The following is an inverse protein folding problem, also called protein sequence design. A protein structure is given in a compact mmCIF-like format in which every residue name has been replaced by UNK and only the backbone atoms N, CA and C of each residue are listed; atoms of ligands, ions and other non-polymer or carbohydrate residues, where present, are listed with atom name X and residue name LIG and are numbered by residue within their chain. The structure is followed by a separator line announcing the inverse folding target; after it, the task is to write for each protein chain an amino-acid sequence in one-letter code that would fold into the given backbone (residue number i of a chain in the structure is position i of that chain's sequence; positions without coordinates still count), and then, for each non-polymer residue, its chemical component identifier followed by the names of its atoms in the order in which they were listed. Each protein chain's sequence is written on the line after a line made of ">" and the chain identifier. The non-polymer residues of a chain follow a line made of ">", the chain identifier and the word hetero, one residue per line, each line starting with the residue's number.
data_IF_720521800092
#
_entry.id   IF_720521800092
#
_cell.length_a   1.000
_cell.length_b   1.000
_cell.length_c   1.000
_cell.angle_alpha   90.00
_cell.angle_beta   90.00
_cell.angle_gamma   90.00
#
_symmetry.space_group_name_H-M   'P 1'
#
loop_
_entity.id
_entity.type
_entity.pdbx_description
1 polymer ?
#
# COMPACT_ATOMS: atom_id res chain seq x y z
N UNK A 1 23.96 39.96 11.16
CA UNK A 1 23.29 39.01 11.61
C UNK A 1 24.28 37.73 11.82
N UNK A 2 24.55 36.86 12.60
CA UNK A 2 25.24 35.97 12.86
C UNK A 2 23.80 34.84 12.91
N UNK A 3 24.31 33.79 11.71
CA UNK A 3 23.38 33.11 10.83
C UNK A 3 22.96 32.00 12.07
N UNK A 4 24.51 31.67 12.76
CA UNK A 4 24.75 30.29 13.80
C UNK A 4 24.17 31.29 15.19
N UNK A 5 24.36 32.18 15.89
CA UNK A 5 23.30 33.04 16.55
C UNK A 5 22.48 32.94 16.58
N UNK A 6 21.27 33.23 15.65
CA UNK A 6 19.99 33.05 15.65
C UNK A 6 19.46 31.47 15.48
N UNK A 7 20.39 30.59 14.54
CA UNK A 7 19.85 29.07 15.01
C UNK A 7 20.27 28.77 16.42
N UNK A 8 20.92 29.11 17.35
CA UNK A 8 21.49 28.48 18.59
C UNK A 8 19.85 29.67 20.08
N UNK A 9 20.07 30.93 19.44
CA UNK A 9 18.68 31.20 20.08
C UNK A 9 17.42 30.67 19.91
N UNK A 10 17.17 30.35 18.33
CA UNK A 10 15.78 29.43 17.92
C UNK A 10 15.96 27.71 19.05
N UNK A 11 17.17 27.63 19.10
CA UNK A 11 17.19 26.07 19.71
C UNK A 11 17.16 26.64 21.37
N UNK A 12 17.36 27.66 21.94
CA UNK A 12 16.87 27.88 23.12
C UNK A 12 15.48 28.44 23.31
N UNK A 13 15.41 28.63 22.48
CA UNK A 13 13.72 29.16 22.55
C UNK A 13 12.45 27.96 22.16
N UNK A 14 13.34 26.95 21.73
CA UNK A 14 12.85 25.24 21.45
C UNK A 14 13.61 24.12 20.96
N UNK A 15 13.66 24.11 22.07
CA UNK A 15 14.60 22.80 22.10
C UNK A 15 14.53 21.81 21.02
N UNK A 16 13.31 21.68 20.66
CA UNK A 16 12.95 20.56 19.64
C UNK A 16 12.50 21.41 17.64
N UNK A 17 13.28 22.26 17.80
CA UNK A 17 13.31 23.03 16.10
C UNK A 17 13.86 22.18 15.45
N UNK A 18 15.46 21.59 16.05
CA UNK A 18 15.72 21.30 15.34
C UNK A 18 15.59 19.51 14.69
N UNK A 19 15.02 18.91 15.71
CA UNK A 19 13.99 17.83 15.11
C UNK A 19 13.51 17.94 14.92
N UNK A 20 12.13 18.92 14.59
CA UNK A 20 11.19 19.29 13.10
C UNK A 20 11.51 19.75 12.45
N UNK A 21 13.00 20.24 12.12
CA UNK A 21 13.07 20.57 10.41
C UNK A 21 14.32 19.90 10.06
N UNK A 22 14.81 18.59 10.83
CA UNK A 22 15.76 17.69 10.06
C UNK A 22 15.77 16.52 10.29
N UNK A 23 14.29 15.74 9.54
CA UNK A 23 14.36 14.58 10.05
C UNK A 23 15.14 13.54 9.46
N UNK A 24 16.28 13.58 8.83
CA UNK A 24 17.28 12.71 8.37
C UNK A 24 18.33 12.90 10.05
N UNK A 25 18.35 13.71 10.40
CA UNK A 25 19.35 13.84 11.75
C UNK A 25 18.76 13.17 12.90
N UNK A 26 17.10 12.88 12.90
CA UNK A 26 16.59 12.07 13.64
C UNK A 26 16.88 10.68 13.67
N UNK A 27 17.24 10.04 12.76
CA UNK A 27 17.55 8.94 12.22
C UNK A 27 19.03 8.50 12.74
N UNK A 28 20.04 9.29 12.40
CA UNK A 28 21.23 9.08 12.91
C UNK A 28 21.11 9.11 14.61
N UNK A 29 20.51 10.52 15.08
CA UNK A 29 20.12 10.55 16.53
C UNK A 29 20.17 9.38 17.72
N UNK A 30 19.48 8.47 16.69
CA UNK A 30 18.81 7.33 17.24
C UNK A 30 19.58 5.96 17.04
N UNK A 31 20.11 6.00 15.73
CA UNK A 31 20.91 4.68 15.13
C UNK A 31 22.49 4.90 15.88
N UNK A 32 22.80 5.95 16.87
CA UNK A 32 23.91 6.55 18.28
C UNK A 32 23.96 5.06 18.59
N UNK A 33 22.70 4.49 19.28
CA UNK A 33 22.86 3.42 20.48
C UNK A 33 22.97 2.24 19.95
N UNK A 34 22.44 1.90 18.66
CA UNK A 34 22.32 0.46 18.05
C UNK A 34 23.24 0.39 16.79
N UNK A 35 24.75 0.17 17.03
CA UNK A 35 25.90 0.18 16.16
C UNK A 35 26.29 -1.03 15.95
N UNK A 36 25.93 -1.18 14.56
CA UNK A 36 27.12 -2.41 13.47
C UNK A 36 26.34 -3.49 12.77
N UNK A 37 25.04 -4.19 13.16
CA UNK A 37 24.74 -4.83 12.64
C UNK A 37 23.08 -4.63 12.42
N UNK A 38 22.83 -3.75 12.05
CA UNK A 38 21.20 -3.71 11.16
C UNK A 38 21.49 -4.03 9.16
N UNK A 39 21.00 -5.19 9.38
CA UNK A 39 20.43 -6.13 8.04
C UNK A 39 19.38 -5.26 7.51
N UNK A 40 19.42 -5.28 6.45
CA UNK A 40 18.41 -4.53 5.81
C UNK A 40 16.58 -5.14 5.91
N UNK A 41 16.77 -6.51 6.15
CA UNK A 41 15.59 -6.90 7.25
C UNK A 41 14.88 -6.52 8.41
N UNK A 42 15.97 -6.20 8.92
CA UNK A 42 15.52 -5.41 10.06
C UNK A 42 15.45 -4.01 10.55
N UNK A 43 14.94 -3.63 9.21
CA UNK A 43 14.55 -2.21 9.22
C UNK A 43 13.26 -1.75 9.14
N UNK A 44 12.30 -2.93 9.16
CA UNK A 44 10.76 -2.50 9.50
C UNK A 44 11.06 -2.65 11.06
N UNK A 45 11.49 -3.53 11.78
CA UNK A 45 11.70 -3.66 13.61
C UNK A 45 12.19 -2.39 13.94
N UNK A 46 13.16 -2.08 13.47
CA UNK A 46 14.18 -0.79 13.79
C UNK A 46 12.91 0.40 13.94
N UNK A 47 12.11 0.11 12.99
CA UNK A 47 11.25 1.76 13.04
C UNK A 47 10.27 1.21 13.82
N UNK A 48 9.47 0.14 14.17
CA UNK A 48 8.78 -0.58 14.64
C UNK A 48 8.83 -0.01 16.47
N UNK A 49 10.89 -0.46 16.99
CA UNK A 49 11.15 0.61 18.12
C UNK A 49 10.57 1.96 18.50
N UNK A 50 10.54 2.83 17.30
CA UNK A 50 10.35 4.19 17.57
C UNK A 50 9.04 4.55 17.89
N UNK A 51 7.89 3.63 17.96
CA UNK A 51 6.83 4.01 18.43
C UNK A 51 6.48 3.25 19.50
N UNK A 52 7.70 2.10 20.00
CA UNK A 52 7.45 1.88 21.72
C UNK A 52 7.50 2.93 22.73
N UNK A 53 8.26 4.15 22.13
CA UNK A 53 9.03 5.08 23.04
C UNK A 53 7.62 6.47 23.40
N UNK A 54 7.11 6.75 22.18
CA UNK A 54 6.00 8.35 22.28
C UNK A 54 4.12 7.62 22.34
N UNK A 55 4.24 6.30 22.21
CA UNK A 55 2.67 6.15 22.21
C UNK A 55 2.35 5.09 23.42
N UNK A 56 3.13 4.79 24.58
CA UNK A 56 3.17 4.40 25.65
C UNK A 56 2.17 4.66 26.78
N UNK A 57 1.93 5.89 26.45
CA UNK A 57 1.91 7.33 28.19
C UNK A 57 0.63 8.33 27.27
N UNK A 58 -1.18 7.43 27.33
CA UNK A 58 -2.12 8.85 27.50
C UNK A 58 -2.39 9.29 26.81
N UNK A 59 -2.97 9.05 25.64
CA UNK A 59 -4.02 9.33 24.90
C UNK A 59 -4.74 7.92 24.06
N UNK A 60 -5.41 7.96 24.37
CA UNK A 60 -7.07 6.98 23.69
C UNK A 60 -6.79 7.64 21.85
N UNK A 61 -6.55 6.33 21.49
CA UNK A 61 -7.07 6.95 19.91
C UNK A 61 -8.68 7.13 19.62
N UNK A 62 -8.55 8.52 18.63
CA UNK A 62 -9.66 9.01 18.57
C UNK A 62 -10.61 7.70 17.65
N UNK A 63 -12.12 7.73 17.32
CA UNK A 63 -12.93 6.81 16.63
C UNK A 63 -12.08 6.27 15.32
N UNK A 64 -12.41 7.60 14.88
CA UNK A 64 -11.72 7.71 13.19
C UNK A 64 -10.20 7.13 12.87
N UNK A 65 -9.21 8.00 13.65
CA UNK A 65 -8.15 7.24 13.87
C UNK A 65 -7.68 5.84 13.44
N UNK A 66 -8.64 5.52 14.73
CA UNK A 66 -8.78 3.68 15.18
C UNK A 66 -9.30 3.34 13.85
N UNK A 67 -10.22 3.96 13.33
CA UNK A 67 -10.62 2.75 12.10
C UNK A 67 -10.09 2.90 10.49
N UNK A 68 -9.31 3.96 10.63
CA UNK A 68 -7.98 4.04 9.34
C UNK A 68 -6.73 3.32 9.46
N UNK A 69 -6.36 3.43 10.81
CA UNK A 69 -5.37 2.25 11.50
C UNK A 69 -6.16 0.76 11.26
N UNK A 70 -7.15 0.32 11.98
CA UNK A 70 -7.68 -0.92 11.79
C UNK A 70 -8.00 -1.69 10.17
N UNK A 71 -8.62 -0.80 9.13
CA UNK A 71 -8.56 -0.89 7.75
C UNK A 71 -7.25 -1.00 7.39
N UNK A 72 -6.46 -0.38 7.90
CA UNK A 72 -5.01 -0.42 7.07
C UNK A 72 -4.61 -2.44 7.58
N UNK A 73 -5.02 -2.33 8.78
CA UNK A 73 -4.23 -3.77 9.17
C UNK A 73 -4.82 -4.86 8.56
N UNK A 74 -6.40 -4.57 8.28
CA UNK A 74 -7.12 -5.67 7.42
C UNK A 74 -6.24 -5.86 6.64
N UNK A 75 -5.85 -4.69 5.34
CA UNK A 75 -4.81 -4.93 4.42
C UNK A 75 -3.87 -5.49 4.25
N UNK A 76 -3.27 -5.35 5.45
CA UNK A 76 -1.34 -5.56 5.77
C UNK A 76 -1.57 -7.22 5.92
N UNK A 77 -2.40 -7.37 7.03
CA UNK A 77 -3.19 -9.24 7.08
C UNK A 77 -3.49 -9.67 5.69
N UNK A 78 -4.03 -9.48 4.66
CA UNK A 78 -4.75 -9.61 3.13
C UNK A 78 -3.75 -9.78 2.26
N UNK A 79 -2.25 -9.04 2.43
CA UNK A 79 -1.16 -8.89 2.16
C UNK A 79 -0.46 -10.33 2.23
N UNK A 80 -0.08 -9.92 3.78
CA UNK A 80 0.77 -10.75 4.17
C UNK A 80 0.51 -12.39 4.04
N UNK A 81 -0.68 -12.90 4.31
CA UNK A 81 -0.93 -14.28 4.56
C UNK A 81 -1.25 -14.50 2.79
N UNK A 82 -1.50 -13.91 1.69
CA UNK A 82 -1.24 -14.19 0.84
C UNK A 82 -0.02 -14.72 -0.01
N UNK A 83 0.81 -13.88 0.31
CA UNK A 83 2.57 -13.50 -0.16
C UNK A 83 3.20 -14.70 0.64
N UNK A 84 2.57 -15.17 1.63
CA UNK A 84 3.16 -16.19 2.60
C UNK A 84 2.61 -17.59 2.14
N UNK A 85 1.52 -17.82 2.02
CA UNK A 85 0.93 -18.66 1.06
C UNK A 85 1.95 -18.81 -0.14
N UNK A 86 1.52 -18.28 -1.35
CA UNK A 86 2.24 -17.99 -2.53
C UNK A 86 3.50 -18.46 -2.53
N UNK A 87 4.30 -18.26 -1.71
CA UNK A 87 5.99 -18.78 -1.01
C UNK A 87 6.28 -20.43 -0.56
N UNK A 88 5.41 -20.60 -0.06
CA UNK A 88 4.79 -22.43 -0.06
C UNK A 88 4.53 -23.27 -1.21
N UNK A 89 4.12 -22.62 -1.95
CA UNK A 89 3.46 -23.11 -3.09
C UNK A 89 4.83 -23.60 -4.19
N UNK A 90 5.45 -24.80 -4.43
CA UNK A 90 5.97 -24.87 -5.27
C UNK A 90 5.81 -25.00 -6.57
N UNK A 91 6.62 -24.13 -7.16
CA UNK A 91 6.37 -24.14 -9.15
C UNK A 91 5.08 -23.14 -9.39
N UNK A 92 5.07 -22.08 -7.97
CA UNK A 92 4.03 -20.69 -8.43
C UNK A 92 4.72 -19.48 -8.84
N UNK A 93 5.56 -18.68 -7.91
CA UNK A 93 6.73 -17.92 -8.04
C UNK A 93 7.80 -18.50 -9.09
N UNK A 94 8.26 -17.57 -9.96
CA UNK A 94 9.13 -17.98 -10.63
C UNK A 94 10.71 -18.06 -9.69
N UNK A 95 12.11 -18.64 -9.54
CA UNK A 95 12.75 -18.64 -8.65
C UNK A 95 13.75 -17.07 -8.86
N UNK A 96 13.67 -16.17 -9.81
CA UNK A 96 13.93 -14.98 -10.15
C UNK A 96 13.22 -14.10 -9.41
N UNK A 97 11.78 -14.45 -8.89
CA UNK A 97 11.18 -13.42 -8.02
C UNK A 97 11.10 -13.81 -6.58
N UNK A 98 11.67 -14.87 -6.05
CA UNK A 98 11.14 -15.18 -5.12
C UNK A 98 11.61 -14.73 -3.65
N UNK A 99 12.89 -13.88 -4.00
CA UNK A 99 13.68 -13.40 -3.31
C UNK A 99 12.97 -11.46 -3.11
N UNK A 100 12.28 -11.24 -3.87
CA UNK A 100 11.48 -10.20 -3.84
C UNK A 100 9.94 -10.61 -3.10
N UNK A 101 9.15 -11.21 -3.29
CA UNK A 101 8.46 -11.85 -2.86
C UNK A 101 8.52 -11.85 -1.29
N UNK A 102 9.64 -12.63 -0.91
CA UNK A 102 9.90 -13.13 0.56
C UNK A 102 10.34 -11.90 1.00
N UNK A 103 10.77 -10.42 0.37
CA UNK A 103 11.17 -9.29 1.16
C UNK A 103 9.72 -8.54 1.16
N UNK A 104 8.94 -8.25 0.22
CA UNK A 104 7.35 -7.74 0.45
C UNK A 104 6.58 -8.37 1.29
N UNK A 105 6.53 -9.69 1.44
CA UNK A 105 5.61 -10.91 2.73
C UNK A 105 6.38 -10.16 4.09
N UNK A 106 7.74 -9.83 4.30
CA UNK A 106 8.52 -9.57 5.77
C UNK A 106 8.49 -7.94 6.11
N UNK A 107 7.92 -6.85 4.97
CA UNK A 107 7.76 -5.87 4.61
C UNK A 107 6.49 -5.94 5.26
N UNK A 108 5.42 -6.46 4.92
CA UNK A 108 4.19 -6.69 5.19
C UNK A 108 3.45 -6.98 6.61
N UNK A 109 4.83 -8.08 6.88
CA UNK A 109 5.08 -8.48 8.82
C UNK A 109 5.10 -7.12 9.57
N UNK A 110 6.55 -6.44 9.06
CA UNK A 110 6.51 -5.31 9.66
C UNK A 110 5.65 -4.45 10.06
N UNK A 111 4.81 -4.03 8.95
CA UNK A 111 3.65 -3.03 9.16
C UNK A 111 2.47 -3.45 10.30
N UNK A 112 2.02 -4.97 10.14
CA UNK A 112 1.48 -5.54 10.78
C UNK A 112 1.99 -5.30 12.61
N UNK A 113 2.90 -5.35 12.12
CA UNK A 113 3.81 -5.51 13.92
C UNK A 113 3.34 -4.05 14.19
N UNK A 114 3.59 -2.60 13.01
CA UNK A 114 3.68 -1.39 13.13
C UNK A 114 2.54 -0.57 13.69
N UNK A 115 1.66 -1.30 12.91
CA UNK A 115 -0.36 -1.26 13.08
C UNK A 115 -0.43 -1.58 14.43
N UNK A 116 0.01 -2.40 14.91
CA UNK A 116 -0.36 -2.99 16.22
C UNK A 116 0.16 -2.72 17.46
N UNK A 117 1.10 -1.92 17.33
CA UNK A 117 2.02 -1.08 18.50
C UNK A 117 0.95 -0.07 17.90
N UNK A 118 0.94 0.37 17.49
CA UNK A 118 0.06 2.45 17.61
C UNK A 118 -1.36 1.76 17.85
N UNK A 119 -2.13 0.38 17.47
CA UNK A 119 -3.31 0.05 17.92
C UNK A 119 -3.85 -0.24 19.46
N UNK A 120 -2.30 -0.70 19.91
CA UNK A 120 -2.18 -1.47 20.95
C UNK A 120 -3.58 -2.25 21.41
N UNK A 121 -4.26 -2.06 22.77
CA UNK A 121 -5.96 -2.89 23.02
C UNK A 121 -6.39 -2.64 22.68
N UNK A 122 -6.55 -1.31 21.38
CA UNK A 122 -7.61 -1.09 20.43
C UNK A 122 -7.66 -2.04 19.32
N UNK A 123 -6.08 -3.03 19.10
CA UNK A 123 -6.33 -3.99 18.26
C UNK A 123 -6.54 -4.95 17.70
N UNK A 124 -7.94 -5.48 17.17
CA UNK A 124 -8.42 -6.38 16.48
C UNK A 124 -7.44 -7.91 16.88
N UNK A 125 -8.14 -9.14 17.10
CA UNK A 125 -7.85 -10.09 17.24
C UNK A 125 -7.01 -10.80 16.17
N UNK A 126 -5.49 -11.08 16.19
CA UNK A 126 -4.87 -11.17 14.49
C UNK A 126 -6.21 -12.25 13.60
N UNK A 127 -5.84 -11.46 12.21
CA UNK A 127 -6.72 -12.30 11.29
C UNK A 127 -5.59 -13.50 10.99
N UNK A 128 -6.55 -14.35 10.20
CA UNK A 128 -5.46 -15.74 9.79
C UNK A 128 -5.80 -15.59 8.62
N UNK A 129 -5.09 -16.62 7.56
CA UNK A 129 -5.49 -17.03 6.75
C UNK A 129 -6.52 -17.37 5.86
N UNK A 130 -7.06 -18.44 7.08
CA UNK A 130 -8.71 -18.58 6.66
C UNK A 130 -10.21 -17.82 7.04
N UNK A 131 -9.28 -16.12 7.10
CA UNK A 131 -10.45 -15.55 7.55
C UNK A 131 -10.73 -14.89 5.90
N UNK A 132 -9.42 -15.24 4.72
CA UNK A 132 -9.80 -14.31 3.44
C UNK A 132 -9.71 -15.50 2.64
N UNK A 133 -10.88 -14.75 1.73
CA UNK A 133 -11.46 -15.34 0.22
C UNK A 133 -9.98 -15.22 -1.16
N UNK A 134 -8.70 -15.69 -1.36
CA UNK A 134 -8.11 -15.50 -2.27
C UNK A 134 -8.98 -15.57 -3.94
N UNK A 135 -9.65 -16.21 -3.84
CA UNK A 135 -10.90 -16.21 -4.89
C UNK A 135 -11.03 -14.68 -5.73
N UNK A 136 -11.22 -13.95 -4.57
CA UNK A 136 -12.54 -12.88 -5.27
C UNK A 136 -13.86 -13.68 -4.79
N UNK A 137 -14.19 -14.60 -3.85
CA UNK A 137 -15.68 -14.83 -4.45
C UNK A 137 -16.35 -14.52 -3.17
N UNK A 138 -15.89 -13.99 -2.51
CA UNK A 138 -16.60 -12.96 -0.95
C UNK A 138 -16.98 -14.45 -0.19
N UNK A 139 -15.98 -15.51 0.11
CA UNK A 139 -16.44 -16.42 0.90
C UNK A 139 -16.96 -17.87 0.54
N UNK A 140 -17.34 -17.40 -1.28
CA UNK A 140 -17.60 -18.38 -1.90
C UNK A 140 -16.48 -19.78 -2.41
N UNK A 141 -15.33 -18.97 -2.63
CA UNK A 141 -13.85 -19.73 -3.03
C UNK A 141 -13.96 -20.24 -4.52
N UNK A 142 -14.59 -18.94 -5.12
CA UNK A 142 -15.35 -19.22 -6.89
C UNK A 142 -15.34 -18.21 -7.49
N UNK A 143 -14.32 -16.85 -7.02
CA UNK A 143 -14.28 -15.86 -7.34
C UNK A 143 -13.49 -15.61 -8.48
N UNK A 144 -12.77 -14.62 -9.76
CA UNK A 144 -12.62 -14.17 -10.64
C UNK A 144 -10.81 -14.94 -10.33
N UNK A 145 -10.40 -14.69 -9.69
CA UNK A 145 -8.53 -15.15 -8.84
C UNK A 145 -8.90 -16.30 -8.41
N UNK A 146 -9.33 -17.23 -8.37
CA UNK A 146 -9.64 -18.71 -7.18
C UNK A 146 -8.07 -19.41 -7.91
N UNK A 147 -7.97 -19.31 -9.64
CA UNK A 147 -6.35 -19.81 -9.45
C UNK A 147 -5.08 -19.26 -8.94
N UNK A 148 -4.89 -18.09 -8.90
CA UNK A 148 -4.19 -17.28 -8.19
C UNK A 148 -2.99 -18.12 -6.75
N UNK A 149 -3.45 -18.49 -6.23
CA UNK A 149 -2.59 -19.55 -5.45
C UNK A 149 -2.67 -20.81 -5.69
N UNK A 150 -2.40 -21.21 -7.19
CA UNK A 150 -2.49 -22.75 -7.79
C UNK A 150 -1.54 -22.70 -8.59
N UNK A 151 -0.21 -23.50 -8.84
CA UNK A 151 0.60 -23.60 -9.66
C UNK A 151 0.26 -24.09 -10.85
N UNK A 152 0.68 -22.69 -12.44
CA UNK A 152 -0.56 -23.38 -13.58
C UNK A 152 0.70 -24.59 -13.76
N UNK A 153 0.14 -24.88 -15.18
CA UNK A 153 0.79 -26.09 -15.69
C UNK A 153 1.65 -25.47 -16.94
N UNK A 154 1.38 -24.81 -17.67
CA UNK A 154 2.11 -24.30 -19.04
C UNK A 154 2.20 -23.19 -18.86
N UNK A 155 3.42 -22.32 -18.84
CA UNK A 155 3.60 -21.02 -19.11
C UNK A 155 3.67 -20.62 -18.15
N UNK A 156 3.30 -20.56 -16.56
CA UNK A 156 2.99 -20.23 -15.60
C UNK A 156 2.14 -18.78 -16.01
N UNK A 157 1.07 -19.21 -16.28
CA UNK A 157 -0.29 -18.54 -16.35
C UNK A 157 -1.02 -17.85 -14.75
N UNK A 158 -0.82 -19.35 -14.11
CA UNK A 158 -1.19 -18.81 -12.85
C UNK A 158 -0.27 -18.12 -12.38
N UNK A 159 0.82 -17.96 -11.93
CA UNK A 159 1.75 -17.34 -11.79
C UNK A 159 1.45 -15.79 -12.36
N UNK A 160 1.48 -15.83 -13.11
CA UNK A 160 0.58 -14.20 -13.78
C UNK A 160 -0.53 -13.84 -13.08
N UNK A 161 -1.08 -14.71 -13.16
CA UNK A 161 -2.54 -14.54 -12.10
C UNK A 161 -2.51 -13.77 -10.65
N UNK A 162 -1.44 -14.76 -10.15
CA UNK A 162 -0.84 -14.29 -8.62
C UNK A 162 -0.03 -13.19 -8.72
N UNK A 163 0.52 -12.43 -9.43
CA UNK A 163 1.22 -11.18 -9.56
C UNK A 163 0.18 -9.57 -10.11
N UNK A 164 -1.06 -10.21 -10.64
CA UNK A 164 -1.85 -9.66 -11.05
C UNK A 164 -2.88 -9.36 -9.84
N UNK A 165 -3.05 -10.69 -8.50
CA UNK A 165 -3.46 -10.31 -7.45
C UNK A 165 -3.22 -9.51 -6.58
N UNK A 166 -1.46 -9.79 -6.66
CA UNK A 166 -0.59 -8.66 -5.65
C UNK A 166 -0.52 -7.38 -6.24
N UNK A 167 -0.59 -7.16 -7.72
CA UNK A 167 -0.77 -5.48 -7.87
C UNK A 167 -1.87 -4.88 -7.34
N UNK A 168 -3.60 -5.93 -7.49
CA UNK A 168 -4.82 -5.20 -7.40
C UNK A 168 -4.50 -5.38 -5.60
N UNK A 169 -3.73 -6.09 -4.85
CA UNK A 169 -3.67 -5.46 -2.91
C UNK A 169 -2.99 -4.55 -2.91
N UNK A 170 -1.73 -4.26 -3.27
CA UNK A 170 -0.72 -3.73 -2.89
C UNK A 170 -0.86 -2.28 -3.64
N UNK A 171 -2.14 -2.12 -4.69
CA UNK A 171 -2.66 -0.51 -5.54
C UNK A 171 -3.38 -0.55 -4.26
N UNK A 172 -4.61 -1.62 -3.61
CA UNK A 172 -5.57 -1.00 -2.91
C UNK A 172 -5.11 -0.29 -1.55
N UNK A 173 -3.70 -1.06 -0.92
CA UNK A 173 -3.39 -0.61 -0.10
C UNK A 173 -2.69 0.22 0.26
N UNK A 174 -2.00 0.91 -0.63
CA UNK A 174 -0.95 1.79 -0.92
C UNK A 174 -2.53 3.58 -1.01
N UNK A 175 -3.04 2.97 -1.47
CA UNK A 175 -3.96 4.06 -1.74
C UNK A 175 -4.97 4.36 -0.66
N UNK A 176 -5.31 3.32 0.18
CA UNK A 176 -6.19 3.22 1.44
C UNK A 176 -5.31 4.13 2.88
N UNK A 177 -3.95 3.98 2.33
CA UNK A 177 -2.77 4.82 3.50
C UNK A 177 -3.02 6.12 2.93
N UNK A 178 -2.78 6.66 1.41
CA UNK A 178 -3.12 7.54 1.08
C UNK A 178 -4.46 8.60 1.50
N UNK A 179 -5.46 7.62 1.52
CA UNK A 179 -6.86 8.11 1.43
C UNK A 179 -6.87 8.43 2.73
N UNK A 180 -6.28 7.66 4.01
CA UNK A 180 -6.24 7.80 5.76
C UNK A 180 -5.53 8.92 5.60
N UNK A 181 -4.80 9.56 4.66
CA UNK A 181 -3.56 10.27 5.26
C UNK A 181 -4.39 12.25 6.45
N UNK A 182 -5.47 12.08 5.45
CA UNK A 182 -6.20 13.66 6.01
C UNK A 182 -6.95 13.12 7.03
N UNK A 183 -7.13 11.77 7.56
CA UNK A 183 -7.75 11.64 9.27
C UNK A 183 -6.78 12.32 10.24
N UNK A 184 -5.55 11.47 9.65
CA UNK A 184 -4.17 11.10 10.37
C UNK A 184 -3.28 12.59 10.42
N UNK A 185 -3.81 13.33 9.78
CA UNK A 185 -3.40 14.74 9.67
C UNK A 185 -3.86 16.14 10.70
N UNK A 186 -3.64 15.54 12.28
CA UNK A 186 -3.98 16.41 13.15
C UNK A 186 -2.66 16.63 13.87
N UNK A 187 -3.13 17.67 15.10
CA UNK A 187 -1.62 17.85 15.86
C UNK A 187 -0.92 16.52 16.91
N UNK A 188 -2.19 15.68 16.98
CA UNK A 188 -2.02 15.01 18.20
C UNK A 188 -1.58 13.40 17.76
N UNK A 189 -1.62 13.68 15.87
CA UNK A 189 -1.36 12.17 15.35
C UNK A 189 -0.32 12.58 14.63
N UNK A 190 0.65 13.71 14.20
CA UNK A 190 1.68 13.81 13.43
C UNK A 190 2.96 12.49 13.21
N UNK A 191 2.89 11.83 14.40
CA UNK A 191 3.74 10.29 14.24
C UNK A 191 3.41 9.63 13.97
N UNK A 192 1.70 9.48 13.85
CA UNK A 192 1.36 7.65 13.43
C UNK A 192 1.34 8.11 11.76
N UNK A 193 0.90 9.83 11.50
CA UNK A 193 0.86 9.67 9.82
C UNK A 193 2.32 9.77 9.42
N UNK A 194 3.46 10.23 9.81
CA UNK A 194 4.48 9.70 9.33
C UNK A 194 4.83 8.43 9.39
N UNK A 195 4.62 7.58 10.27
CA UNK A 195 4.64 6.48 9.77
C UNK A 195 3.74 5.52 8.88
N UNK A 196 2.70 5.71 8.84
CA UNK A 196 1.27 5.62 7.97
C UNK A 196 2.32 6.05 6.26
N UNK A 197 2.65 7.30 6.29
CA UNK A 197 3.44 7.40 5.02
C UNK A 197 4.75 7.02 4.34
N UNK A 198 5.06 6.81 5.61
CA UNK A 198 6.64 5.46 5.27
C UNK A 198 6.13 4.43 5.10
N UNK A 199 5.07 3.63 5.61
CA UNK A 199 4.38 2.52 5.16
C UNK A 199 3.97 2.36 3.67
N UNK A 200 3.22 3.30 3.19
CA UNK A 200 2.65 4.03 2.22
C UNK A 200 4.18 3.91 0.87
N UNK A 201 5.20 4.68 1.09
CA UNK A 201 6.60 4.36 0.65
C UNK A 201 6.83 3.02 0.43
N UNK A 202 6.84 2.45 1.06
CA UNK A 202 6.97 0.78 0.67
C UNK A 202 5.85 0.08 -0.21
N UNK A 203 4.81 0.59 0.16
CA UNK A 203 3.54 -0.25 -0.91
C UNK A 203 4.02 0.30 -2.04
N UNK A 204 4.29 1.46 -2.12
CA UNK A 204 4.55 2.22 -3.43
C UNK A 204 5.79 1.35 -4.22
N UNK A 205 6.61 0.92 -3.74
CA UNK A 205 7.83 -0.15 -4.12
C UNK A 205 7.03 -1.51 -4.55
N UNK A 206 6.29 -1.90 -3.77
CA UNK A 206 5.90 -3.33 -4.05
C UNK A 206 5.01 -2.94 -5.27
N UNK A 207 3.82 -1.82 -5.94
CA UNK A 207 2.98 -1.87 -6.65
C UNK A 207 4.19 -1.62 -8.15
N UNK A 208 5.51 -0.90 -7.70
CA UNK A 208 6.03 -0.42 -8.71
C UNK A 208 7.17 -2.40 -9.20
N UNK A 209 7.22 -3.01 -8.38
CA UNK A 209 7.68 -4.26 -8.59
C UNK A 209 6.46 -5.51 -9.07
N UNK A 210 5.59 -5.55 -8.71
CA UNK A 210 4.66 -6.08 -9.07
C UNK A 210 3.81 -5.65 -10.91
N UNK A 211 4.11 -4.16 -10.91
CA UNK A 211 3.74 -3.66 -12.28
C UNK A 211 5.33 -4.22 -13.32
N UNK A 212 6.19 -4.02 -12.40
CA UNK A 212 7.85 -4.54 -13.41
C UNK A 212 7.24 -6.24 -13.70
N UNK A 213 7.40 -6.95 -13.06
CA UNK A 213 7.47 -8.75 -13.36
C UNK A 213 6.07 -8.80 -14.51
N UNK A 214 5.26 -8.31 -14.23
CA UNK A 214 4.02 -8.29 -15.11
C UNK A 214 4.36 -8.15 -16.57
N UNK A 215 5.03 -6.91 -16.57
CA UNK A 215 5.55 -6.59 -18.35
C UNK A 215 7.03 -7.77 -18.34
N UNK A 216 7.78 -7.85 -17.38
CA UNK A 216 8.44 -8.69 -17.46
C UNK A 216 7.98 -10.01 -18.10
N UNK A 217 6.76 -10.28 -17.48
CA UNK A 217 6.28 -11.82 -17.80
C UNK A 217 6.09 -11.72 -19.36
N UNK A 218 4.66 -10.28 -19.46
CA UNK A 218 4.57 -10.74 -21.34
C UNK A 218 5.77 -10.50 -22.53
N UNK A 219 7.20 -9.73 -21.95
CA UNK A 219 8.34 -10.10 -22.55
C UNK A 219 9.20 -11.10 -22.56
N UNK A 220 8.78 -12.02 -21.57
CA UNK A 220 9.47 -13.41 -21.45
C UNK A 220 11.35 -13.25 -20.95
N UNK A 221 11.03 -11.93 -20.04
CA UNK A 221 11.98 -11.63 -20.05
C UNK A 221 12.05 -11.13 -18.06
N UNK A 222 11.63 -12.51 -17.23
CA UNK A 222 12.01 -12.20 -15.83
C UNK A 222 13.08 -11.68 -15.06
N UNK A 223 13.24 -11.43 -14.33
CA UNK A 223 14.40 -10.66 -13.60
C UNK A 223 14.88 -9.37 -14.21
N UNK A 224 14.28 -8.95 -15.00
CA UNK A 224 14.85 -7.60 -15.94
C UNK A 224 13.55 -6.19 -15.50
N UNK A 225 14.38 -5.29 -14.98
CA UNK A 225 13.48 -4.28 -14.85
C UNK A 225 13.27 -3.15 -16.28
N UNK A 226 14.14 -3.98 -17.54
CA UNK A 226 13.94 -2.95 -18.62
C UNK A 226 12.65 -4.05 -19.39
N UNK A 227 11.57 -4.52 -19.41
CA UNK A 227 10.44 -4.98 -20.16
C UNK A 227 9.31 -3.61 -20.32
N UNK A 228 9.42 -3.97 -22.02
CA UNK A 228 8.61 -2.52 -22.13
C UNK A 228 7.03 -2.47 -21.69
N UNK A 229 6.56 -1.39 -21.35
CA UNK A 229 5.02 -1.52 -21.42
C UNK A 229 4.41 -1.70 -22.62
N UNK A 230 3.25 -2.58 -23.02
CA UNK A 230 2.77 -2.37 -23.48
C UNK A 230 1.33 -1.69 -23.64
N UNK A 231 0.42 -0.87 -24.31
CA UNK A 231 -0.73 -0.47 -24.46
C UNK A 231 -2.09 -1.84 -25.24
N UNK A 232 -2.72 -2.19 -24.81
CA UNK A 232 -3.60 -1.63 -23.45
C UNK A 232 -2.56 -2.22 -22.00
N UNK A 233 -2.69 -1.37 -20.89
CA UNK A 233 -1.53 -1.54 -19.90
C UNK A 233 -2.07 -2.49 -18.91
N UNK A 234 -3.24 -3.19 -19.24
CA UNK A 234 -3.77 -4.02 -18.12
C UNK A 234 -3.15 -5.51 -18.11
N UNK A 235 -2.34 -6.15 -18.66
CA UNK A 235 -1.24 -7.03 -18.64
C UNK A 235 0.30 -6.72 -18.74
N UNK A 236 0.54 -5.47 -19.40
CA UNK A 236 1.72 -5.12 -19.23
C UNK A 236 2.54 -3.71 -18.99
N UNK A 237 1.84 -3.77 -17.78
CA UNK A 237 1.64 -2.15 -16.77
C UNK A 237 2.70 -1.59 -16.88
N UNK A 238 2.48 -0.07 -17.20
CA UNK A 238 3.62 1.14 -16.86
C UNK A 238 4.20 0.63 -15.23
N UNK A 239 5.23 1.83 -14.55
CA UNK A 239 5.09 1.44 -13.47
C UNK A 239 4.57 2.45 -12.70
N UNK A 240 3.63 3.34 -13.39
CA UNK A 240 2.97 3.68 -12.75
C UNK A 240 1.80 3.79 -13.55
N UNK A 241 0.56 4.69 -12.96
CA UNK A 241 -0.64 4.04 -13.75
C UNK A 241 -1.00 5.54 -14.99
N UNK A 242 -1.21 5.26 -16.15
CA UNK A 242 -1.62 6.01 -17.10
C UNK A 242 -2.76 6.03 -17.53
N UNK A 243 -4.03 7.27 -16.77
CA UNK A 243 -5.02 7.60 -16.66
C UNK A 243 -5.76 6.07 -16.27
N UNK A 244 -6.60 5.43 -16.45
CA UNK A 244 -7.43 4.39 -15.50
C UNK A 244 -6.58 3.07 -16.06
N UNK A 245 -5.70 2.97 -16.81
CA UNK A 245 -4.75 1.53 -17.42
C UNK A 245 -5.81 0.44 -17.49
N UNK A 246 -6.96 0.93 -18.43
CA UNK A 246 -7.74 -0.06 -19.05
C UNK A 246 -8.36 -0.53 -17.47
N UNK A 247 -8.70 -0.21 -16.66
CA UNK A 247 -9.22 -0.51 -15.40
C UNK A 247 -8.08 -1.72 -14.41
N UNK A 248 -6.98 -1.72 -14.48
CA UNK A 248 -5.74 -2.64 -14.08
C UNK A 248 -6.24 -4.11 -14.67
N UNK A 249 -5.21 -5.00 -13.21
CA UNK A 249 -5.19 -6.42 -14.19
C UNK A 249 -6.34 -7.02 -14.14
N UNK A 250 -6.45 -7.90 -15.43
CA UNK A 250 -7.39 -8.54 -16.02
C UNK A 250 -7.23 -10.04 -15.38
N UNK A 251 -8.78 -10.49 -15.10
CA UNK A 251 -8.60 -11.86 -13.71
C UNK A 251 -8.96 -12.43 -15.35
N UNK A 252 -8.89 -14.18 -15.08
CA UNK A 252 -9.38 -15.34 -16.52
C UNK A 252 -10.30 -15.28 -17.07
N UNK A 253 -11.50 -14.52 -16.19
CA UNK A 253 -12.67 -14.75 -16.90
C UNK A 253 -13.39 -13.21 -17.72
N UNK A 254 -11.91 -12.68 -17.63
CA UNK A 254 -12.46 -10.89 -18.22
C UNK A 254 -12.46 -10.09 -17.17
N UNK A 255 -13.29 -10.61 -16.03
CA UNK A 255 -13.30 -9.63 -15.27
C UNK A 255 -12.36 -8.75 -14.51
N UNK A 256 -12.55 -7.33 -13.69
CA UNK A 256 -11.08 -6.56 -13.26
C UNK A 256 -11.62 -6.75 -11.81
N UNK A 257 -11.92 -7.11 -10.97
CA UNK A 257 -12.46 -7.33 -9.80
C UNK A 257 -11.45 -6.06 -8.91
N UNK A 258 -10.43 -5.50 -8.89
CA UNK A 258 -10.17 -4.70 -8.35
C UNK A 258 -9.58 -3.40 -9.28
N UNK A 259 -10.80 -2.52 -10.57
CA UNK A 259 -11.27 -1.79 -11.42
C UNK A 259 -11.53 -0.52 -10.54
N UNK A 260 -12.20 -0.65 -9.29
CA UNK A 260 -12.30 0.43 -8.62
C UNK A 260 -11.12 1.18 -8.07
N UNK A 261 -9.98 0.42 -8.03
CA UNK A 261 -8.75 1.52 -7.73
C UNK A 261 -8.64 2.61 -9.03
N UNK A 262 -8.57 1.97 -10.14
CA UNK A 262 -8.46 2.71 -11.24
C UNK A 262 -9.55 3.73 -11.71
N UNK A 263 -10.82 3.47 -11.45
CA UNK A 263 -11.84 4.69 -12.28
C UNK A 263 -12.10 5.16 -10.68
N UNK A 264 -12.68 6.30 -11.00
CA UNK A 264 -13.49 7.24 -10.04
C UNK A 264 -14.83 6.13 -9.35
N UNK A 265 -14.10 6.17 -8.22
CA UNK A 265 -15.23 5.77 -7.13
C UNK A 265 -15.99 6.76 -7.08
N UNK A 266 -17.61 7.44 -7.85
CA UNK A 266 -18.21 8.05 -6.95
C UNK A 266 -18.25 7.08 -5.69
N UNK A 267 -18.17 8.07 -4.64
CA UNK A 267 -18.46 7.29 -2.99
C UNK A 267 -19.90 6.36 -3.09
N UNK A 268 -19.04 4.80 -2.52
CA UNK A 268 -20.49 4.10 -2.52
C UNK A 268 -21.44 4.12 -1.94
N UNK A 269 -21.52 5.45 -1.73
CA UNK A 269 -23.69 6.08 -1.30
C UNK A 269 -23.21 7.98 -1.80
N UNK A 270 -23.31 8.24 -2.97
CA UNK A 270 -23.73 9.91 -2.85
C UNK A 270 -22.71 10.77 -4.06
N UNK A 271 -22.70 12.08 -3.76
CA UNK A 271 -22.01 13.17 -4.71
C UNK A 271 -20.74 12.68 -5.23
N UNK A 272 -19.85 12.98 -6.05
CA UNK A 272 -18.85 12.94 -6.31
C UNK A 272 -17.90 13.55 -4.86
N UNK A 273 -17.40 12.92 -4.31
CA UNK A 273 -16.19 13.33 -3.34
C UNK A 273 -14.66 13.80 -3.91
N UNK A 274 -14.66 15.36 -4.25
CA UNK A 274 -13.38 15.69 -4.91
C UNK A 274 -12.09 15.04 -4.40
N UNK A 275 -12.14 15.00 -3.07
CA UNK A 275 -11.35 14.82 -2.08
C UNK A 275 -10.09 13.23 -2.73
N UNK A 276 -11.37 12.21 -3.46
CA UNK A 276 -10.92 10.72 -3.79
C UNK A 276 -11.07 10.72 -5.00
N UNK A 277 -11.10 11.59 -6.36
CA UNK A 277 -10.80 11.85 -7.51
C UNK A 277 -10.47 10.35 -8.10
N UNK A 278 -10.75 10.00 -9.79
CA UNK A 278 -10.36 8.94 -10.24
C UNK A 278 -9.06 8.82 -10.85
N UNK A 279 -8.01 7.72 -11.25
CA UNK A 279 -6.65 7.99 -11.51
C UNK A 279 -7.00 8.74 -13.13
N UNK A 280 -7.94 9.59 -13.54
CA UNK A 280 -7.61 10.22 -15.08
C UNK A 280 -7.83 11.48 -14.76
N UNK A 281 -7.72 11.65 -12.69
CA UNK A 281 -7.63 13.25 -12.65
C UNK A 281 -6.80 13.91 -12.87
N UNK A 282 -7.06 15.02 -13.42
CA UNK A 282 -6.53 16.30 -14.20
C UNK A 282 -6.31 17.46 -13.31
N UNK A 283 -6.93 17.41 -12.11
CA UNK A 283 -7.25 18.77 -11.15
C UNK A 283 -6.54 18.30 -9.82
N UNK A 284 -5.25 19.03 -9.49
CA UNK A 284 -4.82 18.76 -8.03
C UNK A 284 -5.25 20.21 -7.43
N UNK A 285 -5.35 20.11 -6.20
CA UNK A 285 -5.54 21.14 -5.25
C UNK A 285 -6.34 22.35 -5.73
N UNK A 286 -7.37 21.63 -6.41
CA UNK A 286 -8.41 23.11 -6.96
C UNK A 286 -7.54 23.68 -8.40
N UNK A 287 -6.87 23.34 -9.32
CA UNK A 287 -6.01 23.34 -9.98
C UNK A 287 -5.82 22.61 -11.45
N UNK A 288 -6.72 22.69 -12.38
CA UNK A 288 -6.41 21.92 -13.58
C UNK A 288 -5.27 21.99 -14.64
N UNK A 289 -4.46 21.28 -14.18
CA UNK A 289 -3.17 21.50 -14.46
C UNK A 289 -2.96 21.24 -16.00
N UNK A 290 -3.93 20.72 -16.85
CA UNK A 290 -3.98 20.75 -18.41
C UNK A 290 -3.53 22.52 -18.98
N UNK A 291 -3.93 23.30 -17.98
CA UNK A 291 -4.14 24.19 -18.17
C UNK A 291 -1.92 25.16 -18.32
N UNK A 292 -1.63 24.30 -17.41
CA UNK A 292 -0.33 24.98 -17.61
C UNK A 292 0.74 24.87 -18.66
N UNK A 293 0.18 24.16 -19.83
CA UNK A 293 1.30 23.40 -21.06
C UNK A 293 0.63 22.52 -21.75
N UNK A 294 0.63 22.64 -23.01
CA UNK A 294 0.87 21.36 -23.90
C UNK A 294 1.82 20.20 -23.21
N UNK A 295 2.53 20.00 -22.82
CA UNK A 295 3.30 18.80 -22.15
C UNK A 295 3.04 18.26 -21.35
N UNK A 296 1.69 19.29 -19.99
CA UNK A 296 0.88 18.92 -19.34
C UNK A 296 -0.72 17.67 -19.71
N UNK A 297 -0.51 16.84 -20.40
CA UNK A 297 -1.26 15.97 -21.05
C UNK A 297 -2.11 15.16 -19.76
N UNK A 298 -3.07 14.74 -20.20
CA UNK A 298 -3.73 14.21 -19.15
C UNK A 298 -3.60 12.87 -18.52
N UNK A 299 -2.97 12.32 -19.74
CA UNK A 299 -1.54 11.07 -19.53
C UNK A 299 -0.71 11.47 -18.30
N UNK A 300 0.55 12.35 -19.09
CA UNK A 300 1.44 12.53 -18.28
C UNK A 300 0.84 13.45 -16.59
N UNK A 301 -0.18 14.16 -16.60
CA UNK A 301 -0.78 14.32 -15.50
C UNK A 301 -1.22 12.87 -14.52
N UNK A 302 -1.81 11.98 -15.18
CA UNK A 302 -2.23 10.92 -14.05
C UNK A 302 -1.28 10.38 -13.87
N UNK A 303 -0.05 9.86 -14.38
CA UNK A 303 0.88 9.41 -14.73
C UNK A 303 2.41 9.93 -13.05
N UNK A 304 1.73 11.65 -13.15
CA UNK A 304 2.50 11.54 -11.93
C UNK A 304 1.93 11.41 -10.26
N UNK A 305 0.53 11.08 -10.63
CA UNK A 305 0.01 11.04 -9.05
C UNK A 305 -0.99 9.81 -9.32
N UNK A 306 -0.40 9.08 -7.93
CA UNK A 306 -1.50 7.85 -7.45
C UNK A 306 -2.73 8.17 -6.80
N UNK A 307 -4.05 8.59 -6.89
CA UNK A 307 -5.04 9.14 -6.70
C UNK A 307 -5.57 8.18 -5.46
N UNK A 308 -6.14 8.99 -3.92
CA UNK A 308 -6.74 8.04 -2.51
C UNK A 308 -7.66 7.09 -3.00
N UNK A 309 -8.23 6.54 -2.62
CA UNK A 309 -9.44 5.86 -2.22
C UNK A 309 -10.09 5.95 -0.71
N UNK A 310 -11.17 6.23 -1.31
CA UNK A 310 -12.00 6.60 0.34
C UNK A 310 -12.29 5.31 1.17
N UNK A 311 -12.40 4.79 2.22
CA UNK A 311 -12.56 3.79 3.04
C UNK A 311 -13.92 2.87 2.52
N UNK A 312 -14.75 3.46 2.07
CA UNK A 312 -15.90 2.71 1.65
C UNK A 312 -15.38 2.14 0.69
N UNK A 313 -15.22 2.48 -0.29
CA UNK A 313 -14.19 2.09 -1.97
C UNK A 313 -13.46 0.88 -1.44
N UNK A 314 -12.35 1.24 -0.49
CA UNK A 314 -11.64 0.10 0.03
C UNK A 314 -12.04 -0.88 0.20
N UNK A 315 -12.81 -0.44 1.22
CA UNK A 315 -13.80 -1.65 1.78
C UNK A 315 -14.57 -2.86 0.99
N UNK A 316 -15.04 -1.92 -0.02
CA UNK A 316 -15.92 -2.36 -1.26
C UNK A 316 -15.07 -3.62 -2.03
N UNK A 317 -14.15 -3.22 -2.42
CA UNK A 317 -12.71 -3.75 -3.08
C UNK A 317 -12.23 -5.42 -2.09
N UNK A 318 -12.36 -4.82 -0.79
CA UNK A 318 -11.53 -5.47 0.00
C UNK A 318 -12.55 -6.68 0.39
N UNK A 319 -13.90 -6.49 0.65
CA UNK A 319 -14.60 -7.31 1.29
C UNK A 319 -15.34 -8.87 0.13
N UNK A 320 -14.63 -8.51 -1.11
CA UNK A 320 -14.77 -9.51 -2.11
C UNK A 320 -13.77 -10.60 -1.69
N UNK A 321 -12.74 -10.16 -0.73
CA UNK A 321 -11.41 -11.18 -0.40
C UNK A 321 -11.95 -12.12 1.10
N UNK A 322 -12.91 -11.86 1.48
CA UNK A 322 -13.34 -12.11 2.75
C UNK A 322 -14.15 -13.28 3.16
N UNK A 323 -13.44 -14.83 3.52
CA UNK A 323 -14.48 -15.54 4.02
C UNK A 323 -15.29 -15.55 5.09
N UNK A 324 -16.00 -16.70 4.88
CA UNK A 324 -17.17 -16.47 6.04
C UNK A 324 -16.67 -16.21 7.15
N UNK A 325 -15.36 -17.11 7.92
CA UNK A 325 -14.90 -16.92 8.93
C UNK A 325 -14.35 -15.41 9.49
N UNK A 326 -13.95 -14.73 8.09
CA UNK A 326 -13.48 -13.43 7.80
C UNK A 326 -14.92 -12.40 8.88
N UNK A 327 -15.96 -12.36 8.02
CA UNK A 327 -16.72 -11.70 7.83
C UNK A 327 -17.43 -11.91 9.62
N UNK A 328 -17.61 -13.09 10.04
CA UNK A 328 -18.08 -13.03 11.28
C UNK A 328 -17.24 -12.40 12.37
N UNK A 329 -15.50 -12.02 12.18
CA UNK A 329 -14.49 -11.25 12.62
C UNK A 329 -14.95 -9.62 12.33
N UNK A 330 -15.74 -9.32 11.73
CA UNK A 330 -15.76 -7.71 11.04
C UNK A 330 -14.56 -7.47 9.97
N UNK A 331 -14.47 -8.22 9.58
CA UNK A 331 -13.10 -7.84 8.51
C UNK A 331 -13.88 -7.44 7.04
N UNK A 332 -13.20 -6.10 6.91
CA UNK A 332 -13.57 -5.34 5.90
C UNK A 332 -15.20 -4.64 6.07
N UNK A 333 -15.65 -4.66 7.21
CA UNK A 333 -17.18 -4.19 7.27
C UNK A 333 -17.35 -2.61 7.98
#
# INVERSE_FOLDING_TARGET
>A
MDFFQLLSDLEKADAEFLDRINPRRRVFKYLGNAGQKITTAAVPAVLASFFNRAYGQSATLTAPVQAVLTLALQLEYLEYHFYNTALGIAGLIPSQETAAITTIRNDEAGHINALRAVLGTAAPTPYLVTDFDYSGGSGTGNGPMKNALIPGSTGNTNGALFFAAGQAFSDTGQRAYKGGAPVLNTTATKDILEAALNIHSVEARHNSHFRTVRRAIVANALGSAGAPAVSPYDAAPKSWISLVDNGGPTAPDGSKPASKVYGPGTPATGTPDASYPGEDNTSQAGVNLTTLGSTYTAAAISEAFDEPLDPATVKSIASMFTSTAGKAKGLFV
#
